data_IF_090210428264
#
_entry.id   IF_090210428264
#
_cell.length_a   1.000
_cell.length_b   1.000
_cell.length_c   1.000
_cell.angle_alpha   90.00
_cell.angle_beta   90.00
_cell.angle_gamma   90.00
#
_symmetry.space_group_name_H-M   'P 1'
#
loop_
_entity.id
_entity.type
_entity.pdbx_description
1 polymer ?
#
# COMPACT_ATOMS: atom_id res chain seq x y z
N UNK A 1 28.79 8.38 -9.67
CA UNK A 1 27.00 7.33 -9.18
C UNK A 1 25.78 8.25 -9.65
N UNK A 2 25.31 7.80 -10.46
CA UNK A 2 24.25 8.57 -10.81
C UNK A 2 22.87 8.71 -9.99
N UNK A 3 22.72 10.00 -9.73
CA UNK A 3 21.56 9.89 -8.87
C UNK A 3 20.48 9.09 -8.87
N UNK A 4 19.83 8.04 -8.34
CA UNK A 4 18.58 7.45 -8.69
C UNK A 4 17.68 7.52 -9.25
N UNK A 5 17.09 8.71 -8.11
CA UNK A 5 15.78 10.00 -8.58
C UNK A 5 16.28 10.57 -9.79
N UNK A 6 16.84 10.66 -10.29
CA UNK A 6 16.37 10.61 -11.75
C UNK A 6 15.93 9.50 -12.97
N UNK A 7 15.81 8.68 -12.80
CA UNK A 7 15.19 7.18 -13.65
C UNK A 7 14.25 7.17 -13.20
N UNK A 8 13.24 6.61 -14.12
CA UNK A 8 11.96 6.51 -14.40
C UNK A 8 11.19 5.09 -13.48
N UNK A 9 10.62 5.44 -13.20
CA UNK A 9 9.95 3.66 -11.99
C UNK A 9 8.25 3.44 -12.65
N UNK A 10 8.50 2.22 -12.98
CA UNK A 10 7.77 1.69 -13.84
C UNK A 10 6.73 0.51 -12.44
N UNK A 11 5.14 1.16 -12.40
CA UNK A 11 4.33 0.56 -11.61
C UNK A 11 3.41 -0.44 -11.75
N UNK A 12 3.94 -1.61 -12.46
CA UNK A 12 2.50 -2.00 -13.26
C UNK A 12 2.30 -1.29 -14.45
N UNK A 13 0.78 -1.22 -14.56
CA UNK A 13 -0.09 -0.33 -15.39
C UNK A 13 -0.05 1.57 -15.55
N UNK A 14 1.29 2.01 -14.32
CA UNK A 14 1.78 2.92 -14.41
C UNK A 14 2.82 3.07 -14.42
N UNK A 15 3.47 4.28 -14.86
CA UNK A 15 4.76 4.93 -15.07
C UNK A 15 4.77 6.16 -14.03
N UNK A 16 6.20 6.35 -12.90
CA UNK A 16 6.20 8.14 -12.45
C UNK A 16 7.81 8.12 -12.70
N UNK A 17 7.82 9.26 -13.71
CA UNK A 17 8.61 9.60 -14.82
C UNK A 17 9.02 11.28 -14.05
N UNK A 18 10.27 11.87 -13.63
CA UNK A 18 10.89 13.34 -13.79
C UNK A 18 10.62 14.15 -15.17
N UNK A 19 9.95 15.32 -14.81
CA UNK A 19 9.73 15.95 -15.98
C UNK A 19 11.19 16.59 -16.41
N UNK A 20 11.58 17.12 -17.77
CA UNK A 20 12.62 17.42 -18.73
C UNK A 20 13.71 18.49 -17.62
N UNK A 21 13.21 19.27 -16.43
CA UNK A 21 13.89 20.04 -15.32
C UNK A 21 14.32 18.96 -14.46
N UNK A 22 13.75 17.89 -13.78
CA UNK A 22 14.12 17.07 -12.84
C UNK A 22 13.67 17.22 -11.82
N UNK A 23 12.88 18.48 -11.86
CA UNK A 23 12.15 19.43 -10.33
C UNK A 23 10.64 18.67 -10.14
N UNK A 24 10.12 18.47 -11.44
CA UNK A 24 8.82 17.69 -11.02
C UNK A 24 8.51 16.02 -11.35
N UNK A 25 7.64 15.42 -10.72
CA UNK A 25 7.42 14.02 -11.33
C UNK A 25 5.82 13.87 -11.68
N UNK A 26 5.62 13.22 -13.24
CA UNK A 26 4.70 12.84 -13.17
C UNK A 26 4.23 11.48 -13.40
N UNK A 27 3.44 10.95 -12.91
CA UNK A 27 2.07 9.64 -13.13
C UNK A 27 1.70 10.01 -14.46
N UNK A 28 2.00 8.56 -15.42
CA UNK A 28 1.30 8.83 -16.48
C UNK A 28 0.49 7.18 -16.43
N UNK A 29 -1.00 6.76 -16.89
CA UNK A 29 -1.15 5.29 -16.88
C UNK A 29 -0.86 4.54 -18.73
N UNK A 30 -0.42 3.57 -18.44
CA UNK A 30 -0.52 2.66 -19.72
C UNK A 30 -1.41 3.00 -21.22
N UNK A 31 -2.27 3.39 -20.90
CA UNK A 31 -3.51 4.64 -21.87
C UNK A 31 -2.63 5.77 -22.33
N UNK A 32 -1.77 6.54 -21.15
CA UNK A 32 -0.93 7.56 -22.45
C UNK A 32 -2.00 8.53 -21.47
N UNK A 33 -2.72 8.35 -20.30
CA UNK A 33 -4.16 9.24 -19.42
C UNK A 33 -2.11 9.83 -18.42
N UNK A 34 -2.84 11.36 -18.37
CA UNK A 34 -1.94 11.84 -17.41
C UNK A 34 -2.59 12.30 -16.19
N UNK A 35 -1.70 11.33 -15.45
CA UNK A 35 -2.48 11.96 -13.79
C UNK A 35 -0.91 12.96 -13.41
N UNK A 36 -1.49 13.38 -11.84
CA UNK A 36 -0.88 14.73 -11.37
C UNK A 36 0.26 14.62 -11.15
N UNK A 37 0.58 15.98 -11.21
CA UNK A 37 2.28 15.93 -10.99
C UNK A 37 2.44 16.83 -9.73
N UNK A 38 3.88 16.21 -9.32
CA UNK A 38 4.20 16.41 -7.95
C UNK A 38 6.22 16.19 -7.67
N UNK A 39 6.60 16.94 -7.00
CA UNK A 39 7.46 16.94 -6.38
C UNK A 39 8.14 15.92 -5.97
N UNK A 40 9.21 15.03 -6.00
CA UNK A 40 9.49 14.32 -5.05
C UNK A 40 9.32 13.54 -4.03
N UNK A 41 9.37 14.50 -2.93
CA UNK A 41 9.07 14.49 -1.73
C UNK A 41 7.36 14.37 -1.17
N UNK A 42 6.55 14.63 -2.64
CA UNK A 42 5.32 14.46 -2.26
C UNK A 42 4.85 12.85 -2.62
N UNK A 43 5.48 12.45 -3.73
CA UNK A 43 5.50 11.10 -4.05
C UNK A 43 5.63 10.09 -2.89
N UNK A 44 7.05 10.12 -2.27
CA UNK A 44 7.55 9.63 -0.87
C UNK A 44 6.30 10.04 0.12
N UNK A 45 6.09 10.92 0.33
CA UNK A 45 4.91 10.81 1.64
C UNK A 45 3.43 10.22 0.82
N UNK A 46 3.13 10.11 -0.13
CA UNK A 46 2.03 9.79 -0.77
C UNK A 46 2.26 7.69 -0.24
N UNK A 47 3.34 7.23 -1.08
CA UNK A 47 3.98 5.95 -0.79
C UNK A 47 3.33 5.31 0.68
N UNK A 48 4.65 6.27 1.40
CA UNK A 48 4.18 6.13 2.77
C UNK A 48 2.82 5.91 3.36
N UNK A 49 1.90 6.75 2.83
CA UNK A 49 0.56 6.69 3.35
C UNK A 49 -0.11 5.74 2.60
N UNK A 50 -0.32 5.33 1.34
CA UNK A 50 -0.35 3.77 1.02
C UNK A 50 0.04 2.45 1.64
N UNK A 51 1.26 2.41 2.31
CA UNK A 51 1.72 1.43 2.97
C UNK A 51 1.09 1.47 4.57
N UNK A 52 1.01 2.56 4.91
CA UNK A 52 0.28 2.42 6.33
C UNK A 52 -1.16 2.27 6.53
N UNK A 53 -1.97 2.55 5.38
CA UNK A 53 -3.03 2.10 4.95
C UNK A 53 -3.05 0.55 4.97
N UNK A 54 -2.97 0.42 4.00
CA UNK A 54 -2.21 -1.07 3.53
C UNK A 54 -2.21 -2.31 4.52
N UNK A 55 -1.14 -1.72 5.81
CA UNK A 55 -0.92 -2.18 7.33
C UNK A 55 -2.43 -2.30 8.52
N UNK A 56 -2.48 -0.79 8.13
CA UNK A 56 -4.23 -0.77 8.97
C UNK A 56 -4.95 -1.62 8.43
N UNK A 57 -5.18 -1.87 7.03
CA UNK A 57 -5.98 -2.98 6.78
C UNK A 57 -6.00 -4.65 6.54
N UNK A 58 -4.85 -5.01 6.54
CA UNK A 58 -4.17 -6.09 7.11
C UNK A 58 -4.61 -6.57 8.66
N UNK A 59 -3.98 -5.71 9.86
CA UNK A 59 -4.15 -5.52 10.52
C UNK A 59 -6.13 -6.03 11.39
N UNK A 60 -6.30 -5.16 10.28
CA UNK A 60 -8.62 -5.25 10.45
C UNK A 60 -8.69 -6.73 9.83
N UNK A 61 -8.16 -7.31 8.81
CA UNK A 61 -8.70 -8.72 8.76
C UNK A 61 -7.58 -10.18 9.54
N UNK A 62 -6.72 -9.59 10.20
CA UNK A 62 -5.82 -10.88 10.94
C UNK A 62 -6.80 -11.03 12.17
N UNK A 63 -7.47 -9.69 12.72
CA UNK A 63 -8.58 -9.35 13.65
C UNK A 63 -9.43 -10.34 13.47
N UNK A 64 -10.44 -10.21 11.98
CA UNK A 64 -11.47 -10.64 11.75
C UNK A 64 -10.94 -12.61 11.49
N UNK A 65 -10.08 -12.55 10.95
CA UNK A 65 -9.92 -14.14 11.18
C UNK A 65 -9.60 -14.60 12.48
N UNK A 66 -9.00 -13.92 13.43
CA UNK A 66 -8.67 -14.62 14.36
C UNK A 66 -10.05 -14.36 15.54
N UNK A 67 -11.47 -14.00 15.09
CA UNK A 67 -12.44 -13.79 15.62
C UNK A 67 -13.10 -15.09 14.93
N UNK A 68 -13.31 -15.03 13.82
CA UNK A 68 -13.73 -16.42 12.98
C UNK A 68 -13.15 -17.76 13.36
N UNK A 69 -12.00 -17.72 13.88
CA UNK A 69 -11.14 -18.97 14.44
C UNK A 69 -12.02 -19.03 15.58
N UNK A 70 -12.09 -18.14 16.35
CA UNK A 70 -12.74 -17.77 18.12
C UNK A 70 -13.40 -18.49 17.48
N UNK A 71 -14.51 -18.22 16.83
CA UNK A 71 -15.77 -18.80 16.90
C UNK A 71 -16.37 -19.95 16.74
N UNK A 72 -15.38 -20.30 15.49
CA UNK A 72 -15.25 -21.71 14.72
C UNK A 72 -14.82 -23.25 16.48
N UNK A 73 -14.17 -22.21 16.99
CA UNK A 73 -13.26 -22.79 18.61
C UNK A 73 -14.97 -23.49 19.09
N UNK A 74 -15.24 -21.99 19.58
CA UNK A 74 -16.44 -21.97 20.75
C UNK A 74 -17.52 -23.04 20.35
N UNK A 75 -17.79 -23.38 18.92
CA UNK A 75 -18.92 -24.60 18.50
C UNK A 75 -17.77 -26.44 18.78
N UNK A 76 -16.76 -25.95 19.18
CA UNK A 76 -16.63 -27.17 19.19
C UNK A 76 -16.88 -27.82 20.55
N UNK A 77 -17.16 -29.40 20.60
CA UNK A 77 -17.92 -30.14 21.72
C UNK A 77 -16.25 -30.03 23.04
N UNK A 78 -15.35 -29.39 22.73
CA UNK A 78 -14.05 -29.84 23.75
C UNK A 78 -14.21 -28.13 24.00
N UNK A 79 -14.90 -27.68 23.68
CA UNK A 79 -14.97 -25.59 24.18
C UNK A 79 -15.03 -25.79 25.66
N UNK A 80 -14.25 -25.62 26.26
CA UNK A 80 -14.38 -25.87 28.25
C UNK A 80 -14.14 -24.04 28.50
N UNK A 81 -14.78 -23.29 29.70
CA UNK A 81 -14.85 -22.12 29.47
C UNK A 81 -13.27 -22.44 30.45
N UNK A 82 -12.12 -21.37 30.59
CA UNK A 82 -11.13 -21.78 31.07
C UNK A 82 -11.79 -20.90 32.66
N UNK A 83 -12.25 -19.82 32.75
CA UNK A 83 -12.63 -19.18 33.88
C UNK A 83 -13.84 -19.90 34.70
N UNK A 84 -14.13 -20.86 34.55
CA UNK A 84 -15.28 -21.65 35.51
C UNK A 84 -13.89 -22.23 36.65
#
# INVERSE_FOLDING_TARGET
>A
MSDPRTQRIDVGPFQLAPDAEGARWRAVASDGSSAPVGGWSDWVALSQRILQLDGLWREREARGDAWDQGHAASGSVDAANPYR
#
